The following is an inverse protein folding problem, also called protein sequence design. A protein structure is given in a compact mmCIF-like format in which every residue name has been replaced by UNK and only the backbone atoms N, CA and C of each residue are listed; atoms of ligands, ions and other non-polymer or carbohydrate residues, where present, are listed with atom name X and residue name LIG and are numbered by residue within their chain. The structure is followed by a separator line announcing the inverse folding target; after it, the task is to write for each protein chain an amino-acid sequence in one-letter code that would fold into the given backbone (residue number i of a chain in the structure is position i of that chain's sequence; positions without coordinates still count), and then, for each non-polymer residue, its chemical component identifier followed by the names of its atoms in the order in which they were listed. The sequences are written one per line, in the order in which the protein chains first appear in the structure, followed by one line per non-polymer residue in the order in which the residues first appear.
data_IF_511981492151
#
_entry.id   IF_511981492151
#
_cell.length_a   1.000
_cell.length_b   1.000
_cell.length_c   1.000
_cell.angle_alpha   90.00
_cell.angle_beta   90.00
_cell.angle_gamma   90.00
#
_symmetry.space_group_name_H-M   'P 1'
#
loop_
_entity.id
_entity.type
_entity.pdbx_description
1 polymer ?
#
# COMPACT_ATOMS: atom_id res chain seq x y z
N UNK A 1 11.26 -67.95 36.57
CA UNK A 1 9.74 -67.74 35.41
C UNK A 1 8.72 -67.13 35.63
N UNK A 2 8.58 -66.63 36.96
CA UNK A 2 7.42 -65.75 37.13
C UNK A 2 7.64 -64.03 36.81
N UNK A 3 9.18 -64.20 37.13
CA UNK A 3 9.74 -62.54 37.00
C UNK A 3 10.17 -61.99 35.06
N UNK A 4 9.87 -62.88 34.18
CA UNK A 4 10.21 -63.26 33.07
C UNK A 4 8.64 -62.60 32.41
N UNK A 5 7.16 -63.34 33.14
CA UNK A 5 6.10 -63.31 32.97
C UNK A 5 5.70 -61.77 33.54
N UNK A 6 6.19 -61.41 34.18
CA UNK A 6 5.85 -59.63 34.72
C UNK A 6 6.14 -58.69 33.67
N UNK A 7 7.40 -58.95 32.99
CA UNK A 7 8.08 -58.60 32.36
C UNK A 7 6.73 -57.65 31.01
N UNK A 8 5.71 -58.66 30.73
CA UNK A 8 5.13 -59.12 29.51
C UNK A 8 3.46 -58.64 30.10
N UNK A 9 3.28 -58.19 31.05
CA UNK A 9 1.95 -57.66 31.73
C UNK A 9 1.75 -56.30 31.15
N UNK A 10 0.64 -56.81 29.88
CA UNK A 10 0.20 -55.48 28.61
C UNK A 10 -0.24 -54.58 29.73
N UNK A 11 -0.82 -54.18 31.13
CA UNK A 11 -1.42 -53.61 31.27
C UNK A 11 -0.42 -52.32 31.52
N UNK A 12 1.33 -53.01 31.90
CA UNK A 12 2.10 -51.66 32.46
C UNK A 12 3.18 -51.53 31.43
N UNK A 13 3.58 -51.89 30.25
CA UNK A 13 4.63 -51.63 29.16
C UNK A 13 4.37 -50.48 28.19
N UNK A 14 4.55 -49.33 28.08
CA UNK A 14 4.65 -48.27 27.02
C UNK A 14 5.07 -48.64 25.80
N UNK A 15 5.93 -49.81 25.93
CA UNK A 15 6.94 -50.35 24.82
C UNK A 15 5.90 -51.22 23.55
N UNK A 16 4.44 -51.74 24.44
CA UNK A 16 3.88 -52.45 23.66
C UNK A 16 3.14 -51.58 22.60
N UNK A 17 3.26 -50.12 22.85
CA UNK A 17 2.24 -48.75 21.97
C UNK A 17 3.42 -47.93 21.49
N UNK A 18 4.26 -48.02 21.58
CA UNK A 18 5.66 -47.02 20.97
C UNK A 18 6.37 -47.42 19.97
N UNK A 19 5.91 -48.73 20.15
CA UNK A 19 7.02 -49.54 19.30
C UNK A 19 6.21 -49.98 18.05
N UNK A 20 4.29 -49.97 18.06
CA UNK A 20 3.54 -49.92 16.76
C UNK A 20 3.57 -48.97 16.56
N UNK A 21 3.52 -47.49 17.06
CA UNK A 21 4.13 -46.51 16.63
C UNK A 21 4.54 -46.06 15.70
N UNK A 22 6.09 -45.99 16.51
CA UNK A 22 6.95 -46.36 15.64
C UNK A 22 7.27 -46.99 14.30
N UNK A 23 6.83 -48.09 14.13
CA UNK A 23 7.07 -48.80 12.44
C UNK A 23 6.10 -48.30 11.72
N UNK A 24 4.85 -47.76 12.17
CA UNK A 24 3.90 -47.60 11.10
C UNK A 24 4.18 -46.03 10.83
N UNK A 25 4.75 -45.42 11.73
CA UNK A 25 5.00 -43.46 11.75
C UNK A 25 6.29 -43.86 10.92
N UNK A 26 7.05 -44.85 10.84
CA UNK A 26 8.09 -45.36 9.29
C UNK A 26 7.71 -45.82 8.54
N UNK A 27 6.61 -46.43 7.96
CA UNK A 27 6.46 -46.95 7.06
C UNK A 27 5.41 -45.71 6.32
N UNK A 28 4.46 -45.10 7.10
CA UNK A 28 4.14 -43.87 6.62
C UNK A 28 4.92 -42.71 5.81
N UNK A 29 5.86 -42.74 6.90
CA UNK A 29 7.17 -41.36 6.60
C UNK A 29 8.08 -41.75 4.82
N UNK A 30 7.94 -43.45 5.23
CA UNK A 30 8.96 -43.90 3.65
C UNK A 30 7.49 -43.85 2.37
N UNK A 31 6.42 -44.12 2.55
CA UNK A 31 5.33 -44.21 1.84
C UNK A 31 5.38 -42.61 1.14
N UNK A 32 5.14 -41.93 1.85
CA UNK A 32 5.35 -40.06 1.88
C UNK A 32 6.75 -39.80 1.00
N UNK A 33 8.03 -40.38 1.53
CA UNK A 33 8.61 -39.57 0.88
C UNK A 33 9.11 -40.43 -0.78
N UNK A 34 8.70 -41.57 -0.87
CA UNK A 34 8.32 -42.27 -1.92
C UNK A 34 7.62 -41.52 -3.51
N UNK A 35 6.32 -41.05 -2.77
CA UNK A 35 5.68 -40.49 -3.62
C UNK A 35 5.94 -39.14 -3.63
N UNK A 36 7.04 -38.28 -2.86
CA UNK A 36 7.69 -36.99 -3.33
C UNK A 36 8.10 -36.90 -3.98
N UNK A 37 9.47 -38.73 -4.17
CA UNK A 37 10.51 -38.52 -5.23
C UNK A 37 9.83 -39.25 -6.44
N UNK A 38 9.11 -39.56 -6.38
CA UNK A 38 8.39 -40.54 -8.34
C UNK A 38 7.82 -39.10 -8.33
N UNK A 39 7.07 -38.27 -7.50
CA UNK A 39 6.19 -36.95 -8.07
C UNK A 39 7.50 -35.94 -8.89
N UNK A 40 8.83 -36.19 -8.15
CA UNK A 40 9.80 -35.18 -8.39
C UNK A 40 10.40 -35.43 -9.71
N UNK A 41 10.57 -37.17 -9.94
CA UNK A 41 11.17 -37.61 -10.98
C UNK A 41 10.43 -37.82 -12.43
N UNK A 42 8.97 -37.42 -12.05
CA UNK A 42 8.05 -37.36 -13.59
C UNK A 42 8.05 -35.84 -13.71
N UNK A 43 7.65 -34.96 -12.75
CA UNK A 43 7.67 -33.20 -12.87
C UNK A 43 8.91 -33.03 -12.69
N UNK A 44 9.69 -32.05 -13.94
CA UNK A 44 10.58 -31.19 -13.74
C UNK A 44 10.80 -30.11 -12.73
N UNK A 45 9.79 -29.92 -11.88
CA UNK A 45 8.80 -28.70 -10.99
C UNK A 45 10.53 -28.53 -10.35
N UNK A 46 11.18 -27.67 -10.25
CA UNK A 46 12.38 -26.95 -9.47
C UNK A 46 11.68 -27.19 -8.14
N UNK A 47 10.85 -26.54 -7.72
CA UNK A 47 9.84 -26.88 -6.38
C UNK A 47 9.30 -27.92 -5.87
N UNK A 48 9.72 -29.30 -6.66
CA UNK A 48 9.25 -30.05 -5.95
C UNK A 48 10.35 -30.56 -5.87
N UNK A 49 11.83 -30.88 -6.24
CA UNK A 49 13.46 -30.88 -5.94
C UNK A 49 13.48 -30.30 -4.85
N UNK A 50 13.30 -28.75 -4.41
CA UNK A 50 13.43 -28.17 -3.43
C UNK A 50 12.69 -28.63 -1.71
N UNK A 51 11.71 -29.18 -2.16
CA UNK A 51 10.87 -30.39 -1.19
C UNK A 51 11.70 -31.47 -1.20
N UNK A 52 11.63 -32.24 -2.01
CA UNK A 52 12.82 -33.22 -1.69
C UNK A 52 13.77 -33.47 -1.15
N UNK A 53 15.22 -32.04 -1.28
CA UNK A 53 16.34 -32.13 -0.55
C UNK A 53 15.78 -31.72 1.08
N UNK A 54 14.73 -30.82 1.60
CA UNK A 54 15.04 -30.32 2.16
C UNK A 54 13.36 -31.09 3.42
N UNK A 55 12.78 -31.32 3.07
CA UNK A 55 11.35 -31.79 3.84
C UNK A 55 11.53 -33.74 4.27
N UNK A 56 12.32 -34.36 3.63
CA UNK A 56 12.68 -35.15 3.75
C UNK A 56 13.27 -35.97 4.45
N UNK A 57 13.98 -35.22 5.71
CA UNK A 57 14.89 -35.98 6.85
C UNK A 57 13.94 -35.36 7.82
N UNK A 58 13.37 -34.20 7.84
CA UNK A 58 12.20 -33.75 8.78
C UNK A 58 11.21 -35.13 8.81
N UNK A 59 10.59 -35.24 8.12
CA UNK A 59 9.50 -36.05 8.09
C UNK A 59 9.52 -37.63 8.34
N UNK A 60 11.09 -38.11 8.45
CA UNK A 60 11.22 -39.08 9.01
C UNK A 60 11.06 -39.25 10.22
N UNK A 61 11.65 -38.29 11.34
CA UNK A 61 11.70 -37.85 12.49
C UNK A 61 9.59 -37.44 12.91
N UNK A 62 9.27 -36.38 12.39
CA UNK A 62 8.06 -36.14 12.78
C UNK A 62 6.69 -36.45 12.54
N UNK A 63 6.79 -37.47 11.63
CA UNK A 63 5.25 -38.74 11.68
C UNK A 63 5.60 -39.78 12.63
N UNK A 64 6.62 -40.48 13.02
CA UNK A 64 6.82 -41.45 13.99
C UNK A 64 6.23 -40.93 15.48
N UNK A 65 7.06 -39.30 15.65
CA UNK A 65 6.93 -38.83 16.60
C UNK A 65 5.92 -38.13 17.23
N UNK A 66 5.01 -37.83 16.16
CA UNK A 66 3.50 -37.69 15.78
C UNK A 66 2.71 -38.76 16.62
N UNK A 67 2.39 -40.02 16.27
CA UNK A 67 2.09 -41.02 16.38
C UNK A 67 2.34 -41.31 17.39
N UNK A 68 3.42 -41.72 18.13
CA UNK A 68 4.34 -42.24 19.14
C UNK A 68 3.73 -40.99 20.33
N UNK A 69 3.71 -39.97 20.49
CA UNK A 69 3.11 -38.68 21.09
C UNK A 69 1.52 -38.92 21.10
N UNK A 70 0.98 -39.24 20.26
CA UNK A 70 -0.56 -39.29 20.04
C UNK A 70 -1.19 -40.58 21.07
N UNK A 71 -0.14 -41.69 20.97
CA UNK A 71 -0.21 -42.90 21.71
C UNK A 71 0.14 -42.83 22.94
N UNK A 72 0.90 -41.98 23.45
CA UNK A 72 1.47 -42.06 24.67
C UNK A 72 0.65 -40.97 25.65
N UNK A 73 0.02 -39.61 24.61
CA UNK A 73 -1.05 -38.78 25.66
C UNK A 73 -2.05 -39.76 25.93
N UNK A 74 -2.86 -41.06 25.05
CA UNK A 74 -3.84 -41.73 25.07
C UNK A 74 -3.61 -42.67 26.67
N UNK A 75 -2.13 -43.43 26.56
CA UNK A 75 -1.84 -44.05 27.73
C UNK A 75 -1.49 -43.25 29.08
N UNK A 76 -1.36 -42.25 28.71
CA UNK A 76 -0.86 -41.30 29.75
C UNK A 76 -1.58 -41.02 31.32
N UNK A 77 -2.88 -40.72 30.39
CA UNK A 77 -4.46 -40.32 31.11
C UNK A 77 -4.85 -41.66 32.16
N UNK A 78 -4.25 -43.13 31.37
CA UNK A 78 -4.69 -43.77 32.66
C UNK A 78 -3.65 -44.33 33.50
N UNK A 79 -2.28 -43.98 33.03
CA UNK A 79 -1.35 -44.81 34.17
C UNK A 79 -0.32 -43.31 34.21
N UNK A 80 -0.61 -43.01 35.59
CA UNK A 80 0.34 -41.62 35.87
C UNK A 80 2.06 -41.53 36.28
N UNK A 81 2.47 -42.57 35.73
CA UNK A 81 4.01 -43.33 35.78
C UNK A 81 4.76 -42.98 34.72
N UNK A 82 3.83 -42.65 33.20
CA UNK A 82 4.31 -42.53 32.18
C UNK A 82 3.73 -40.73 31.85
N UNK A 83 3.92 -39.88 32.81
CA UNK A 83 4.02 -38.70 32.64
C UNK A 83 4.95 -38.27 32.18
N UNK A 84 6.34 -38.41 32.58
CA UNK A 84 7.32 -37.98 32.44
C UNK A 84 7.88 -38.51 30.33
N UNK A 85 7.46 -39.47 30.34
CA UNK A 85 7.34 -40.29 29.13
C UNK A 85 6.69 -39.39 28.24
N UNK A 86 5.36 -38.62 28.00
CA UNK A 86 4.99 -38.42 27.12
C UNK A 86 5.18 -37.11 27.27
N UNK A 87 5.97 -36.01 28.60
CA UNK A 87 6.64 -34.86 28.68
C UNK A 87 7.17 -34.46 27.43
N UNK A 88 8.56 -35.74 27.56
CA UNK A 88 9.57 -35.78 26.55
C UNK A 88 9.30 -36.02 25.08
N UNK A 89 8.36 -36.63 24.83
CA UNK A 89 7.67 -36.82 23.66
C UNK A 89 6.94 -35.86 22.56
N UNK A 90 6.34 -34.85 23.62
CA UNK A 90 6.05 -33.62 23.46
C UNK A 90 7.04 -32.71 23.52
N UNK A 91 8.03 -32.28 23.89
CA UNK A 91 9.18 -31.60 23.68
C UNK A 91 9.85 -31.88 22.50
N UNK A 92 10.43 -33.04 22.40
CA UNK A 92 10.93 -33.51 20.99
C UNK A 92 9.94 -33.21 19.55
N UNK A 93 8.41 -33.03 19.91
CA UNK A 93 7.39 -32.98 19.00
C UNK A 93 7.86 -31.50 18.81
N UNK A 94 7.44 -30.35 19.35
CA UNK A 94 7.90 -29.30 19.65
C UNK A 94 9.09 -28.91 18.99
N UNK A 95 10.17 -29.72 19.47
CA UNK A 95 11.55 -28.94 18.36
C UNK A 95 11.45 -29.84 16.91
N UNK A 96 10.50 -30.70 16.50
CA UNK A 96 10.63 -31.50 15.21
C UNK A 96 9.83 -30.61 14.37
N UNK A 97 8.57 -30.17 15.13
CA UNK A 97 7.66 -28.74 14.22
C UNK A 97 8.16 -27.86 14.06
N UNK A 98 8.95 -27.21 15.30
CA UNK A 98 10.13 -26.37 15.11
C UNK A 98 10.84 -26.01 13.97
N UNK A 99 11.16 -27.59 13.78
CA UNK A 99 12.63 -27.24 12.51
C UNK A 99 12.04 -27.99 11.08
N UNK A 100 10.55 -28.76 11.22
CA UNK A 100 10.21 -28.79 9.83
C UNK A 100 9.32 -27.14 9.75
N UNK A 101 8.78 -26.11 10.37
CA UNK A 101 8.47 -25.14 10.28
C UNK A 101 9.79 -23.96 9.40
N UNK A 102 11.16 -24.56 10.13
CA UNK A 102 12.12 -23.81 9.26
C UNK A 102 12.44 -24.41 8.09
N UNK A 103 12.36 -25.30 7.42
CA UNK A 103 12.38 -25.88 6.27
C UNK A 103 11.73 -25.65 5.46
N UNK A 104 10.34 -25.33 5.94
CA UNK A 104 9.48 -25.07 4.77
C UNK A 104 9.41 -23.50 4.53
N UNK A 105 10.12 -22.57 5.40
CA UNK A 105 10.60 -21.16 4.82
C UNK A 105 11.71 -21.63 3.35
N UNK A 106 12.89 -22.40 4.34
CA UNK A 106 13.83 -22.53 3.09
C UNK A 106 13.46 -23.25 1.84
N UNK A 107 12.12 -23.68 1.94
CA UNK A 107 11.74 -24.37 0.61
C UNK A 107 11.23 -22.86 -0.50
N UNK A 108 10.63 -22.10 0.05
CA UNK A 108 9.97 -21.23 0.20
C UNK A 108 10.58 -20.31 -0.73
N UNK A 109 12.19 -20.52 0.23
CA UNK A 109 12.93 -19.03 -0.22
C UNK A 109 13.44 -19.65 -1.25
N UNK A 110 13.86 -21.01 -1.63
CA UNK A 110 14.46 -21.50 -2.93
C UNK A 110 13.58 -21.28 -3.84
N UNK A 111 12.54 -21.72 -3.95
CA UNK A 111 11.24 -21.62 -4.46
C UNK A 111 11.14 -20.32 -5.52
N UNK A 112 11.01 -19.20 -4.43
CA UNK A 112 11.09 -18.08 -5.05
C UNK A 112 12.58 -17.23 -5.71
N UNK A 113 13.48 -17.45 -5.51
CA UNK A 113 14.80 -17.35 -5.75
C UNK A 113 14.90 -18.14 -7.43
N UNK A 114 14.42 -19.84 -7.81
CA UNK A 114 14.65 -19.89 -8.93
C UNK A 114 14.20 -19.36 -9.60
N UNK A 115 12.96 -18.60 -9.11
CA UNK A 115 12.01 -17.55 -10.64
C UNK A 115 13.17 -16.61 -10.95
N UNK A 116 14.28 -16.16 -10.50
CA UNK A 116 14.53 -15.20 -10.64
C UNK A 116 15.43 -15.64 -11.61
N UNK A 117 15.43 -14.26 -12.79
CA UNK A 117 16.26 -14.32 -13.93
C UNK A 117 17.91 -13.98 -13.49
N UNK A 118 18.87 -13.92 -13.59
CA UNK A 118 20.41 -13.76 -13.58
C UNK A 118 21.08 -13.56 -14.70
N UNK A 119 20.17 -13.89 -15.48
CA UNK A 119 21.02 -14.16 -17.11
C UNK A 119 21.06 -12.69 -17.62
N UNK A 120 20.03 -11.81 -17.49
CA UNK A 120 19.96 -10.39 -18.51
C UNK A 120 20.96 -9.63 -17.58
N UNK A 121 21.65 -8.81 -18.79
CA UNK A 121 22.96 -7.82 -18.68
C UNK A 121 22.39 -6.63 -17.04
N UNK A 122 21.11 -6.83 -17.45
CA UNK A 122 20.13 -5.39 -15.99
C UNK A 122 19.57 -6.60 -15.58
N UNK A 123 20.21 -7.00 -13.96
CA UNK A 123 19.49 -7.81 -13.37
C UNK A 123 19.85 -6.83 -12.15
N UNK A 124 19.32 -5.53 -12.00
CA UNK A 124 19.66 -5.25 -10.39
C UNK A 124 18.35 -5.28 -10.36
N UNK A 125 17.17 -5.84 -10.57
CA UNK A 125 15.31 -5.86 -10.10
C UNK A 125 15.88 -7.35 -9.18
N UNK A 126 16.63 -8.50 -9.78
CA UNK A 126 16.65 -9.22 -9.60
C UNK A 126 17.67 -9.33 -8.08
N UNK A 127 18.81 -8.82 -8.13
CA UNK A 127 19.56 -8.66 -6.98
C UNK A 127 18.41 -8.28 -6.01
N UNK A 128 17.93 -6.90 -5.90
CA UNK A 128 17.37 -6.36 -4.96
C UNK A 128 15.72 -6.93 -4.57
N UNK A 129 15.43 -7.85 -5.40
CA UNK A 129 14.59 -9.14 -4.90
C UNK A 129 15.54 -10.05 -4.14
N UNK A 130 16.32 -10.86 -4.40
CA UNK A 130 17.12 -11.65 -3.68
C UNK A 130 17.91 -11.24 -2.31
N UNK A 131 18.13 -10.22 -2.15
CA UNK A 131 18.39 -9.62 -0.99
C UNK A 131 16.92 -9.35 -0.30
N UNK A 132 16.05 -9.22 -0.40
CA UNK A 132 14.92 -9.03 0.27
C UNK A 132 13.99 -10.01 0.76
N UNK A 133 14.25 -11.26 -0.07
CA UNK A 133 13.49 -12.71 0.33
C UNK A 133 15.00 -13.18 0.70
N UNK A 134 15.48 -12.62 1.05
CA UNK A 134 16.86 -13.25 2.15
C UNK A 134 16.50 -12.72 3.69
N UNK A 135 16.07 -11.42 3.68
CA UNK A 135 15.94 -10.74 4.80
C UNK A 135 14.67 -11.19 5.60
N UNK A 136 13.58 -11.47 4.29
CA UNK A 136 12.33 -12.11 5.32
C UNK A 136 12.04 -12.70 6.07
N UNK A 137 12.94 -13.66 4.82
CA UNK A 137 13.16 -15.24 5.55
C UNK A 137 13.97 -15.03 6.58
N UNK A 138 15.25 -14.57 7.33
CA UNK A 138 15.86 -14.53 8.41
C UNK A 138 14.82 -14.21 9.27
N UNK A 139 14.07 -12.78 9.27
CA UNK A 139 12.98 -12.37 9.93
C UNK A 139 11.96 -13.63 10.96
N UNK A 140 11.72 -14.52 9.85
CA UNK A 140 10.26 -15.24 9.95
C UNK A 140 11.02 -16.71 10.48
N UNK A 141 12.35 -16.83 9.88
CA UNK A 141 13.42 -18.11 11.13
C UNK A 141 13.16 -17.58 12.41
N UNK A 142 14.19 -16.48 12.79
CA UNK A 142 13.64 -16.29 14.02
C UNK A 142 12.36 -16.10 14.79
N UNK A 143 11.37 -15.26 14.33
CA UNK A 143 10.08 -15.51 14.65
C UNK A 143 9.88 -16.71 14.98
N UNK A 144 10.14 -17.99 14.15
CA UNK A 144 9.55 -19.71 14.08
C UNK A 144 10.46 -19.90 15.57
N UNK A 145 11.74 -19.48 15.81
CA UNK A 145 12.06 -20.11 16.68
C UNK A 145 12.17 -19.66 18.55
N UNK A 146 12.04 -18.63 17.77
CA UNK A 146 11.54 -17.75 19.60
C UNK A 146 9.91 -18.68 19.95
N UNK A 147 9.10 -18.75 18.84
CA UNK A 147 8.18 -19.09 19.17
C UNK A 147 8.07 -20.55 19.66
N UNK A 148 8.80 -21.43 18.84
CA UNK A 148 8.82 -22.84 19.39
C UNK A 148 9.80 -22.87 20.59
N UNK A 149 11.33 -22.12 21.24
CA UNK A 149 11.56 -21.89 22.36
C UNK A 149 10.35 -21.71 23.20
N UNK A 150 9.45 -20.68 23.26
CA UNK A 150 8.57 -20.18 24.49
C UNK A 150 7.07 -21.25 24.52
N UNK A 151 6.51 -22.01 23.39
CA UNK A 151 5.95 -22.98 23.18
C UNK A 151 6.65 -24.38 24.22
N UNK A 152 7.87 -24.63 23.95
CA UNK A 152 8.41 -25.44 24.82
C UNK A 152 8.79 -25.32 26.39
N UNK A 153 9.27 -23.86 26.33
CA UNK A 153 9.41 -23.54 27.69
C UNK A 153 7.77 -24.02 28.73
N UNK A 154 6.90 -23.21 27.89
CA UNK A 154 5.64 -23.27 28.35
C UNK A 154 4.74 -25.35 29.08
N UNK A 155 5.65 -25.97 28.42
CA UNK A 155 5.38 -27.29 28.40
C UNK A 155 5.71 -28.04 29.78
N UNK A 156 6.73 -27.21 30.55
CA UNK A 156 6.84 -27.15 31.81
C UNK A 156 6.31 -26.84 32.86
N UNK A 157 5.80 -27.85 33.82
CA UNK A 157 4.74 -26.76 34.54
C UNK A 157 5.70 -26.26 35.54
N UNK A 158 6.72 -26.07 35.89
CA UNK A 158 7.51 -25.01 36.71
C UNK A 158 8.05 -23.95 35.90
N UNK A 159 7.93 -23.90 34.90
CA UNK A 159 7.70 -22.51 34.27
C UNK A 159 6.53 -22.09 33.54
N UNK A 160 5.64 -22.81 33.36
CA UNK A 160 4.33 -22.43 33.79
C UNK A 160 3.85 -21.42 34.75
N UNK A 161 4.29 -21.51 35.74
CA UNK A 161 4.15 -20.69 37.14
C UNK A 161 4.24 -19.55 37.24
N UNK A 162 5.25 -19.21 36.33
CA UNK A 162 5.85 -18.20 36.23
C UNK A 162 5.50 -17.23 34.96
N UNK A 163 5.11 -18.19 34.12
CA UNK A 163 4.55 -17.17 33.20
C UNK A 163 3.58 -16.68 32.75
N UNK A 164 2.51 -16.21 33.65
CA UNK A 164 1.64 -15.26 33.63
C UNK A 164 2.57 -13.64 34.19
N UNK A 165 3.55 -13.54 34.40
CA UNK A 165 4.51 -12.38 34.72
C UNK A 165 5.16 -12.26 33.52
N UNK A 166 5.79 -12.92 32.91
CA UNK A 166 6.62 -13.20 31.55
C UNK A 166 5.43 -12.86 30.11
N UNK A 167 4.20 -13.30 30.78
CA UNK A 167 3.42 -13.18 29.28
C UNK A 167 2.81 -11.80 29.58
N UNK A 168 2.81 -11.08 30.82
CA UNK A 168 2.10 -9.80 31.06
C UNK A 168 3.33 -9.04 30.32
N UNK A 169 4.53 -9.21 30.67
CA UNK A 169 5.59 -8.37 30.20
C UNK A 169 6.03 -8.41 28.48
N UNK A 170 5.76 -9.18 28.16
CA UNK A 170 5.81 -9.34 26.48
C UNK A 170 4.46 -8.89 26.18
N UNK A 171 3.55 -9.22 26.58
CA UNK A 171 2.10 -8.13 26.43
C UNK A 171 2.07 -7.07 26.18
N UNK A 172 2.93 -6.17 27.33
CA UNK A 172 2.87 -4.53 27.49
C UNK A 172 4.40 -4.34 26.43
N UNK A 173 5.63 -5.07 26.05
CA UNK A 173 6.07 -5.12 25.01
C UNK A 173 5.80 -4.64 23.84
N UNK A 174 4.93 -6.37 23.48
CA UNK A 174 3.99 -6.00 22.41
C UNK A 174 3.29 -5.02 21.67
N UNK A 175 2.71 -4.16 23.26
CA UNK A 175 1.76 -3.11 22.95
C UNK A 175 3.00 -2.27 22.37
N UNK A 176 4.06 -1.81 22.48
CA UNK A 176 5.07 -0.28 22.61
C UNK A 176 5.24 -0.74 21.23
N UNK A 177 5.79 -2.04 21.18
CA UNK A 177 6.16 -2.77 19.41
C UNK A 177 5.28 -2.23 18.34
N UNK A 178 3.71 -2.30 18.62
CA UNK A 178 2.79 -1.69 17.67
C UNK A 178 2.29 -0.73 17.52
N UNK A 179 2.30 0.02 18.65
CA UNK A 179 2.83 1.63 18.31
C UNK A 179 4.07 2.04 17.56
N UNK A 180 5.03 1.49 17.80
CA UNK A 180 6.30 2.21 17.24
C UNK A 180 6.21 1.37 15.44
N UNK A 181 5.26 0.85 15.63
CA UNK A 181 5.12 -0.17 14.02
C UNK A 181 3.76 0.22 13.24
N UNK A 182 3.03 0.85 13.48
CA UNK A 182 1.36 1.75 13.49
C UNK A 182 1.67 2.32 11.99
N UNK A 183 2.51 3.32 11.71
CA UNK A 183 2.73 4.37 10.89
C UNK A 183 3.00 3.33 9.07
N UNK A 184 3.78 2.22 9.60
CA UNK A 184 4.51 0.89 8.74
C UNK A 184 2.84 0.51 8.20
N UNK A 185 2.42 -0.08 9.37
CA UNK A 185 0.95 -1.09 9.27
C UNK A 185 -0.09 -0.04 8.59
N UNK A 186 -0.12 1.07 9.06
CA UNK A 186 -0.90 2.00 8.19
C UNK A 186 -1.09 2.44 6.47
N UNK A 187 0.73 2.30 6.51
CA UNK A 187 0.91 2.68 5.14
C UNK A 187 0.74 0.77 3.82
N UNK A 188 0.91 0.10 4.87
CA UNK A 188 0.54 -0.85 4.11
C UNK A 188 -0.94 -1.42 4.26
N UNK A 189 -1.86 -1.58 4.91
CA UNK A 189 -2.77 -1.77 4.43
C UNK A 189 -3.94 -0.26 3.83
N UNK A 190 -3.36 0.75 3.91
CA UNK A 190 -3.57 1.88 2.58
C UNK A 190 -3.27 0.96 1.45
N UNK A 191 -1.80 0.55 0.86
CA UNK A 191 -2.02 0.33 -0.25
C UNK A 191 -2.92 -1.12 -0.49
N UNK A 192 -3.01 -1.88 0.32
CA UNK A 192 -3.76 -2.84 -0.12
C UNK A 192 -5.08 -2.24 -0.52
N UNK A 193 -5.70 -1.37 0.41
CA UNK A 193 -7.23 -0.50 0.02
C UNK A 193 -6.89 -0.15 -1.14
N UNK A 194 -5.81 0.66 -1.81
CA UNK A 194 -6.16 1.39 -2.86
C UNK A 194 -6.11 0.39 -4.11
N UNK A 195 -5.20 -1.04 -4.05
CA UNK A 195 -5.06 -1.68 -4.99
C UNK A 195 -6.88 -2.73 -5.07
N UNK A 196 -7.77 -2.76 -4.23
CA UNK A 196 -8.88 -3.24 -4.51
C UNK A 196 -9.84 -2.07 -4.83
N UNK A 197 -9.72 -0.82 -3.86
CA UNK A 197 -11.26 0.10 -4.21
C UNK A 197 -10.66 0.89 -5.31
N UNK A 198 -9.17 1.16 -5.73
CA UNK A 198 -9.00 1.84 -7.10
C UNK A 198 -9.23 3.41 -7.12
N UNK A 199 -8.92 4.00 -6.08
CA UNK A 199 -9.67 5.35 -5.97
C UNK A 199 -8.44 6.46 -6.60
N UNK A 200 -7.73 6.01 -7.26
CA UNK A 200 -6.31 6.33 -8.25
C UNK A 200 -6.06 5.08 -8.98
N UNK A 201 -5.55 5.37 -9.97
CA UNK A 201 -5.13 4.74 -11.02
C UNK A 201 -3.94 5.33 -11.59
N UNK A 202 -2.96 4.22 -12.18
CA UNK A 202 -1.83 4.93 -13.29
C UNK A 202 -2.57 5.63 -14.46
N UNK A 203 -1.48 6.76 -14.64
CA UNK A 203 -2.04 8.02 -15.81
C UNK A 203 -3.47 8.59 -15.21
N UNK A 204 -4.04 8.72 -14.35
CA UNK A 204 -4.84 10.08 -13.51
C UNK A 204 -4.25 10.66 -13.50
N UNK A 205 -4.81 12.32 -13.76
CA UNK A 205 -4.01 13.45 -13.77
C UNK A 205 -4.99 13.78 -11.94
N UNK A 206 -4.19 14.22 -11.17
CA UNK A 206 -4.30 14.51 -9.77
C UNK A 206 -4.16 16.08 -9.52
N UNK A 207 -4.54 16.86 -8.49
CA UNK A 207 -4.09 17.98 -7.66
C UNK A 207 -3.95 17.36 -6.48
N UNK A 208 -2.50 17.62 -6.44
CA UNK A 208 -2.09 17.04 -5.18
C UNK A 208 -1.05 18.27 -4.29
N UNK A 209 -1.52 18.38 -2.81
CA UNK A 209 -0.37 19.56 -2.32
C UNK A 209 -0.45 21.10 -3.38
N UNK A 210 -1.34 20.94 -4.02
CA UNK A 210 -1.68 22.20 -5.01
C UNK A 210 -1.02 21.94 -6.34
N UNK A 211 -0.63 21.23 -6.60
CA UNK A 211 0.59 21.23 -7.73
C UNK A 211 -0.46 19.99 -8.54
N UNK A 212 -0.66 20.34 -10.25
CA UNK A 212 -1.25 19.17 -10.59
C UNK A 212 -0.46 18.80 -11.49
N UNK A 213 -0.67 16.87 -11.75
CA UNK A 213 0.35 16.16 -12.41
C UNK A 213 -0.37 14.77 -12.30
N UNK A 214 0.27 13.59 -13.12
CA UNK A 214 0.26 12.80 -13.51
C UNK A 214 0.78 11.50 -12.47
N UNK A 215 -0.16 10.81 -12.17
CA UNK A 215 0.13 9.25 -11.49
C UNK A 215 1.36 8.81 -12.08
N UNK A 216 2.44 8.34 -12.25
CA UNK A 216 3.39 7.47 -12.63
C UNK A 216 3.55 6.28 -11.91
N UNK A 217 3.64 6.22 -10.61
CA UNK A 217 3.80 5.04 -10.03
C UNK A 217 3.04 4.94 -8.62
N UNK A 218 2.09 3.61 -9.03
CA UNK A 218 1.36 3.18 -7.65
C UNK A 218 2.39 2.07 -6.73
N UNK A 219 3.20 2.45 -5.71
CA UNK A 219 3.42 1.75 -4.99
C UNK A 219 2.98 0.89 -3.68
N UNK A 220 3.18 0.25 -2.77
CA UNK A 220 2.16 -0.69 -1.52
C UNK A 220 2.51 0.35 -0.58
N UNK A 221 3.53 1.50 -0.56
CA UNK A 221 4.08 2.21 0.41
C UNK A 221 3.71 3.81 0.17
N UNK A 222 3.90 4.18 -1.21
CA UNK A 222 3.91 5.42 -1.42
C UNK A 222 3.71 5.68 -3.55
N UNK A 223 2.99 6.52 -3.46
CA UNK A 223 3.24 7.02 -4.86
C UNK A 223 3.81 7.85 -5.17
N UNK A 224 3.87 7.66 -6.93
CA UNK A 224 5.00 9.28 -7.39
C UNK A 224 4.42 9.85 -8.11
N UNK A 225 4.04 10.81 -8.38
CA UNK A 225 3.64 11.97 -8.92
C UNK A 225 4.39 13.09 -9.75
N UNK A 226 4.36 12.72 -11.21
CA UNK A 226 4.74 13.36 -12.27
C UNK A 226 4.39 14.56 -12.50
N UNK A 227 4.50 15.73 -12.47
CA UNK A 227 4.90 16.97 -12.42
C UNK A 227 4.49 17.89 -13.29
N UNK A 228 3.97 18.73 -13.74
CA UNK A 228 4.10 19.38 -15.40
C UNK A 228 4.99 19.79 -15.82
N UNK A 229 5.98 20.40 -15.00
CA UNK A 229 7.66 20.44 -14.93
C UNK A 229 8.39 19.62 -15.07
N UNK A 230 7.90 17.74 -14.64
CA UNK A 230 8.92 17.17 -14.87
C UNK A 230 9.80 16.78 -13.53
N UNK A 231 9.47 17.94 -11.92
CA UNK A 231 9.47 17.05 -11.18
C UNK A 231 8.63 16.06 -10.56
N UNK A 232 9.20 14.90 -10.04
CA UNK A 232 8.35 13.95 -9.47
C UNK A 232 7.77 14.26 -7.71
N UNK A 233 6.55 14.32 -7.18
CA UNK A 233 6.73 14.19 -5.91
C UNK A 233 6.08 12.52 -5.17
N UNK A 234 7.00 12.19 -4.63
CA UNK A 234 6.49 11.00 -3.79
C UNK A 234 6.00 11.16 -2.53
N UNK A 235 4.41 10.90 -2.55
CA UNK A 235 3.09 10.83 -1.42
C UNK A 235 3.59 9.58 -0.80
N UNK A 236 2.93 9.48 0.68
CA UNK A 236 2.52 8.20 1.43
C UNK A 236 1.33 7.61 0.92
N UNK A 237 1.40 6.33 0.97
CA UNK A 237 0.09 5.83 0.36
C UNK A 237 -0.95 5.85 1.07
N UNK A 238 -1.11 6.43 2.80
CA UNK A 238 -1.50 6.97 3.29
C UNK A 238 -2.63 7.97 2.87
N UNK A 239 -1.84 9.41 2.16
CA UNK A 239 -1.81 10.55 1.94
C UNK A 239 -3.32 9.94 1.31
N UNK A 240 -3.80 9.45 -0.31
CA UNK A 240 -4.81 9.15 -0.80
C UNK A 240 -5.97 8.85 -0.44
N UNK A 241 -5.77 8.41 0.66
CA UNK A 241 -6.90 7.95 1.62
C UNK A 241 -7.45 8.64 3.02
N UNK A 242 -6.44 9.95 3.43
CA UNK A 242 -6.83 10.08 4.27
C UNK A 242 -6.67 11.59 3.98
N UNK A 243 -6.43 12.43 3.00
CA UNK A 243 -6.14 13.40 2.51
C UNK A 243 -7.16 13.82 1.43
N UNK A 244 -8.17 14.96 1.55
CA UNK A 244 -8.79 14.96 0.31
C UNK A 244 -7.93 15.65 -0.74
N UNK A 245 -8.11 15.38 -2.38
CA UNK A 245 -7.12 14.90 -3.14
C UNK A 245 -8.74 15.51 -4.80
N UNK A 246 -7.89 16.39 -5.59
CA UNK A 246 -8.59 16.04 -7.05
C UNK A 246 -8.28 15.40 -7.58
N UNK A 247 -8.92 14.56 -8.62
CA UNK A 247 -8.99 13.89 -9.52
C UNK A 247 -9.48 13.77 -10.53
N UNK A 248 -8.98 14.47 -12.05
CA UNK A 248 -9.97 15.35 -12.68
C UNK A 248 -9.90 14.21 -13.97
N UNK A 249 -9.48 12.85 -13.93
CA UNK A 249 -9.99 11.96 -14.77
C UNK A 249 -10.51 10.98 -14.40
N UNK A 250 -10.89 10.54 -12.98
CA UNK A 250 -11.93 9.50 -12.37
C UNK A 250 -12.82 8.23 -13.05
N UNK A 251 -13.72 9.34 -13.93
CA UNK A 251 -14.61 8.58 -14.15
C UNK A 251 -14.35 9.27 -16.11
N UNK A 252 -14.41 10.41 -16.13
CA UNK A 252 -14.05 11.43 -17.57
C UNK A 252 -13.38 12.13 -17.76
N UNK A 253 -12.17 12.13 -19.12
CA UNK A 253 -11.40 12.96 -19.01
C UNK A 253 -11.36 14.57 -18.89
N UNK A 254 -13.44 14.49 -19.57
CA UNK A 254 -13.09 15.89 -20.11
C UNK A 254 -13.73 16.48 -18.95
N UNK A 255 -13.32 18.27 -19.01
CA UNK A 255 -13.02 18.92 -18.17
C UNK A 255 -13.80 20.37 -18.56
N UNK A 256 -14.55 21.46 -17.57
CA UNK A 256 -15.13 22.54 -17.64
C UNK A 256 -13.78 23.60 -17.20
N UNK A 257 -13.46 24.45 -18.17
CA UNK A 257 -12.35 25.09 -18.16
C UNK A 257 -13.03 26.60 -17.75
N UNK A 258 -12.35 27.52 -16.72
CA UNK A 258 -12.97 29.22 -16.98
C UNK A 258 -11.70 29.82 -17.23
N UNK A 259 -12.32 31.11 -17.64
CA UNK A 259 -11.21 32.32 -17.86
C UNK A 259 -12.13 33.21 -17.35
N UNK A 260 -11.00 34.40 -16.39
CA UNK A 260 -11.82 35.18 -15.83
C UNK A 260 -11.22 36.93 -16.78
N UNK A 261 -11.81 37.60 -16.75
CA UNK A 261 -11.90 38.90 -17.66
C UNK A 261 -12.45 40.19 -16.26
N UNK A 262 -11.62 41.17 -15.77
CA UNK A 262 -12.40 42.07 -15.65
C UNK A 262 -12.34 43.90 -16.34
N UNK A 263 -13.29 43.97 -16.22
CA UNK A 263 -14.30 45.01 -17.70
C UNK A 263 -14.61 46.10 -16.60
N UNK A 264 -15.02 47.48 -16.85
CA UNK A 264 -16.11 48.42 -17.38
C UNK A 264 -17.19 48.02 -17.13
N UNK A 265 -18.21 48.43 -16.25
CA UNK A 265 -19.47 48.17 -16.35
C UNK A 265 -20.17 48.97 -18.16
N UNK A 266 -19.31 49.56 -18.45
CA UNK A 266 -20.11 50.05 -19.85
C UNK A 266 -19.85 48.98 -21.11
N UNK A 267 -18.89 47.44 -20.67
CA UNK A 267 -18.65 47.03 -21.32
C UNK A 267 -20.13 46.54 -22.40
N UNK A 268 -20.03 46.10 -23.59
CA UNK A 268 -21.33 45.01 -23.70
C UNK A 268 -21.19 43.74 -23.76
N UNK A 269 -21.86 43.04 -22.87
CA UNK A 269 -21.45 41.71 -22.57
C UNK A 269 -22.02 41.01 -23.78
N UNK A 270 -23.34 41.22 -24.35
CA UNK A 270 -23.70 40.31 -25.15
C UNK A 270 -22.68 40.46 -26.61
N UNK A 271 -22.00 41.53 -26.95
CA UNK A 271 -21.12 41.17 -28.23
C UNK A 271 -20.13 40.22 -28.13
N UNK A 272 -19.23 40.88 -26.38
CA UNK A 272 -18.56 39.74 -26.03
C UNK A 272 -18.64 38.06 -25.77
N UNK A 273 -20.12 37.71 -25.87
CA UNK A 273 -20.90 36.65 -25.83
C UNK A 273 -20.46 35.82 -27.52
N UNK A 274 -21.14 36.93 -28.31
CA UNK A 274 -20.97 36.44 -29.72
C UNK A 274 -19.62 36.16 -30.05
N UNK A 275 -18.67 37.11 -29.63
CA UNK A 275 -17.26 36.70 -29.92
C UNK A 275 -16.45 35.71 -29.67
N UNK A 276 -17.38 35.38 -28.37
CA UNK A 276 -16.76 33.97 -27.54
C UNK A 276 -17.21 32.76 -28.07
N UNK A 277 -18.19 32.78 -28.69
CA UNK A 277 -18.92 31.76 -29.38
C UNK A 277 -18.16 31.98 -30.70
N UNK A 278 -17.79 33.16 -31.58
CA UNK A 278 -17.08 32.93 -32.46
C UNK A 278 -15.27 31.78 -32.32
N UNK A 279 -14.81 32.37 -31.06
CA UNK A 279 -13.68 32.02 -30.90
C UNK A 279 -13.76 30.33 -31.08
N UNK A 280 -14.57 30.30 -30.43
CA UNK A 280 -14.80 28.79 -29.64
C UNK A 280 -14.90 27.94 -31.00
N UNK A 281 -16.07 28.39 -32.24
CA UNK A 281 -15.86 27.94 -33.86
C UNK A 281 -15.23 27.10 -34.27
N UNK A 282 -14.17 28.60 -34.57
CA UNK A 282 -12.45 28.16 -34.86
C UNK A 282 -11.65 27.29 -34.41
N UNK A 283 -11.36 27.05 -33.10
CA UNK A 283 -10.62 26.07 -32.02
C UNK A 283 -10.92 24.84 -32.29
N UNK A 284 -10.31 23.80 -32.81
CA UNK A 284 -10.36 21.99 -32.34
C UNK A 284 -10.27 21.59 -31.07
N UNK A 285 -9.68 22.89 -30.21
CA UNK A 285 -9.75 22.18 -28.68
C UNK A 285 -11.10 22.50 -28.00
N UNK A 286 -12.04 22.86 -28.31
CA UNK A 286 -13.06 23.01 -27.63
C UNK A 286 -14.16 21.82 -28.53
N UNK A 287 -14.77 20.92 -27.30
CA UNK A 287 -15.37 20.11 -27.76
C UNK A 287 -16.40 19.93 -28.28
N UNK A 288 -17.34 21.08 -28.01
CA UNK A 288 -18.81 21.07 -28.40
C UNK A 288 -20.16 21.19 -27.38
N UNK A 289 -19.64 20.81 -26.40
CA UNK A 289 -20.67 20.32 -25.18
C UNK A 289 -21.05 21.49 -24.64
N UNK A 290 -20.39 21.88 -24.06
CA UNK A 290 -20.85 23.37 -23.16
C UNK A 290 -19.80 24.56 -23.04
N UNK A 291 -20.29 25.73 -23.23
CA UNK A 291 -19.94 26.91 -23.18
C UNK A 291 -20.55 28.07 -22.30
N UNK A 292 -20.01 29.18 -21.80
CA UNK A 292 -21.00 30.62 -21.28
C UNK A 292 -20.27 31.58 -21.36
N UNK A 293 -20.59 32.90 -21.41
CA UNK A 293 -20.27 34.22 -21.04
C UNK A 293 -20.86 35.00 -19.80
N UNK A 294 -20.95 35.09 -18.85
CA UNK A 294 -21.65 35.61 -17.72
C UNK A 294 -20.83 36.20 -16.81
N UNK A 295 -21.38 37.76 -16.27
CA UNK A 295 -20.89 38.26 -15.26
C UNK A 295 -21.08 36.94 -13.93
N UNK A 296 -19.82 37.29 -13.08
CA UNK A 296 -20.21 36.41 -12.28
C UNK A 296 -20.00 37.29 -10.75
N UNK A 297 -19.40 38.09 -11.04
CA UNK A 297 -18.97 39.17 -9.58
C UNK A 297 -18.99 40.71 -9.92
N UNK A 298 -18.69 41.19 -9.08
CA UNK A 298 -18.75 42.95 -9.52
C UNK A 298 -17.75 43.55 -8.01
N UNK A 299 -16.43 43.94 -8.43
CA UNK A 299 -15.36 44.40 -7.69
C UNK A 299 -14.98 45.65 -8.04
N UNK A 300 -15.30 47.00 -6.86
CA UNK A 300 -15.46 48.18 -7.10
C UNK A 300 -16.02 48.69 -8.55
N UNK A 301 -15.02 49.32 -9.27
CA UNK A 301 -15.93 49.57 -10.45
C UNK A 301 -15.74 49.09 -11.89
N UNK A 302 -15.38 47.59 -11.51
CA UNK A 302 -14.93 46.64 -12.54
C UNK A 302 -16.10 45.31 -12.10
N UNK A 303 -16.66 44.73 -13.71
CA UNK A 303 -17.78 43.47 -13.63
C UNK A 303 -16.77 42.29 -13.53
N UNK A 304 -16.94 41.16 -13.00
CA UNK A 304 -15.59 40.25 -13.02
C UNK A 304 -16.57 38.94 -14.63
N UNK A 305 -16.33 39.39 -15.62
CA UNK A 305 -16.71 37.99 -16.35
C UNK A 305 -15.97 36.77 -16.49
N UNK A 306 -16.94 35.55 -16.03
CA UNK A 306 -16.63 33.95 -16.44
C UNK A 306 -16.68 33.88 -17.81
N UNK A 307 -15.59 33.52 -18.47
CA UNK A 307 -16.13 32.68 -19.87
C UNK A 307 -15.95 31.32 -19.09
N UNK A 308 -16.80 29.88 -19.65
CA UNK A 308 -16.97 29.01 -19.47
C UNK A 308 -16.81 27.65 -20.37
N UNK A 309 -15.75 27.03 -20.60
CA UNK A 309 -15.55 26.16 -21.90
C UNK A 309 -15.42 24.67 -21.61
N UNK A 310 -16.01 23.76 -22.14
CA UNK A 310 -15.41 22.40 -21.81
C UNK A 310 -14.57 21.55 -23.17
N UNK A 311 -13.61 20.93 -22.70
CA UNK A 311 -12.42 20.73 -23.37
C UNK A 311 -12.55 18.85 -23.04
N UNK A 312 -11.91 17.89 -24.08
CA UNK A 312 -11.62 16.46 -24.10
C UNK A 312 -11.23 16.09 -23.18
N UNK A 313 -9.57 16.64 -22.63
CA UNK A 313 -8.71 16.52 -21.27
C UNK A 313 -8.41 17.61 -20.89
N UNK A 314 -7.52 17.65 -19.66
CA UNK A 314 -6.77 18.47 -18.96
C UNK A 314 -6.30 19.48 -19.72
N UNK A 315 -5.05 18.47 -20.54
CA UNK A 315 -4.05 19.51 -21.44
C UNK A 315 -4.93 20.39 -22.44
N UNK A 316 -5.81 19.81 -23.05
CA UNK A 316 -6.51 20.98 -23.84
C UNK A 316 -7.58 21.94 -23.41
N UNK A 317 -8.06 21.83 -21.91
CA UNK A 317 -8.78 22.62 -20.99
C UNK A 317 -7.69 23.80 -20.48
N UNK A 318 -6.25 23.60 -20.93
CA UNK A 318 -5.40 24.20 -20.01
C UNK A 318 -5.34 25.22 -21.58
N UNK A 319 -4.86 24.73 -22.57
CA UNK A 319 -4.59 25.26 -24.31
C UNK A 319 -5.69 26.41 -24.14
N UNK A 320 -7.07 25.28 -24.11
CA UNK A 320 -8.09 26.27 -24.83
C UNK A 320 -8.19 27.73 -23.98
N UNK A 321 -8.44 27.64 -22.32
CA UNK A 321 -8.62 28.67 -21.71
C UNK A 321 -7.49 29.87 -21.85
N UNK A 322 -6.14 29.45 -22.65
CA UNK A 322 -4.84 30.31 -22.50
C UNK A 322 -5.37 30.74 -23.90
N UNK A 323 -5.90 30.27 -25.16
CA UNK A 323 -6.20 30.85 -26.53
C UNK A 323 -7.54 31.47 -26.01
N UNK A 324 -8.65 31.67 -25.44
CA UNK A 324 -9.92 31.82 -25.25
C UNK A 324 -9.20 33.48 -24.74
N UNK A 325 -8.47 33.25 -23.40
CA UNK A 325 -7.75 34.73 -23.10
C UNK A 325 -7.88 35.61 -23.49
N UNK A 326 -6.35 34.84 -24.53
CA UNK A 326 -5.89 35.40 -25.86
C UNK A 326 -6.48 36.41 -26.61
N UNK A 327 -7.73 35.99 -27.73
CA UNK A 327 -8.02 35.70 -28.17
C UNK A 327 -9.29 37.27 -27.80
N UNK A 328 -9.67 37.01 -26.69
CA UNK A 328 -10.71 37.78 -26.01
C UNK A 328 -9.89 39.28 -25.53
N UNK A 329 -8.92 39.16 -25.06
CA UNK A 329 -8.31 40.30 -24.92
C UNK A 329 -7.81 41.19 -25.87
N UNK A 330 -7.34 40.21 -26.99
CA UNK A 330 -7.02 41.12 -28.59
C UNK A 330 -8.45 41.86 -29.24
N UNK A 331 -9.45 41.03 -28.74
CA UNK A 331 -11.04 41.82 -29.37
C UNK A 331 -11.15 42.84 -28.59
N UNK A 332 -11.00 42.83 -27.37
CA UNK A 332 -11.14 43.76 -26.16
C UNK A 332 -10.57 45.01 -26.76
N UNK A 333 -9.04 45.05 -26.49
CA UNK A 333 -7.87 45.65 -26.75
C UNK A 333 -8.49 47.15 -27.92
N UNK A 334 -8.89 46.15 -29.14
CA UNK A 334 -9.05 46.81 -30.75
C UNK A 334 -10.52 47.24 -30.63
N UNK A 335 -11.76 46.98 -30.00
CA UNK A 335 -13.00 47.16 -30.23
C UNK A 335 -13.65 48.07 -29.42
N UNK A 336 -13.05 47.42 -28.14
CA UNK A 336 -13.48 48.51 -26.60
C UNK A 336 -12.34 48.39 -25.36
N UNK A 337 -11.16 49.61 -25.77
CA UNK A 337 -10.74 49.51 -25.52
C UNK A 337 -10.77 50.40 -23.95
N UNK A 338 -11.97 51.27 -23.79
CA UNK A 338 -12.53 52.21 -23.09
C UNK A 338 -13.11 50.75 -21.78
N UNK A 339 -13.43 49.74 -22.22
CA UNK A 339 -13.82 48.90 -21.46
C UNK A 339 -12.78 48.07 -20.27
N UNK A 340 -11.30 48.02 -20.87
CA UNK A 340 -9.65 47.68 -20.05
C UNK A 340 -10.04 48.70 -18.71
N UNK A 341 -9.18 48.22 -17.98
CA UNK A 341 -9.29 48.75 -16.45
C UNK A 341 -8.67 50.11 -16.47
N UNK A 342 -9.66 51.30 -15.82
CA UNK A 342 -8.24 52.44 -15.99
C UNK A 342 -8.39 52.86 -15.05
N UNK A 343 -7.46 54.07 -14.39
CA UNK A 343 -7.41 54.79 -13.18
C UNK A 343 -7.89 55.58 -13.65
N UNK A 344 -8.71 56.48 -13.27
CA UNK A 344 -9.59 58.19 -13.06
C UNK A 344 -8.92 58.75 -11.86
N UNK A 345 -7.53 59.60 -12.16
CA UNK A 345 -6.97 60.45 -11.48
C UNK A 345 -7.66 62.28 -11.65
N UNK A 346 -8.64 62.01 -10.48
CA UNK A 346 -9.36 63.62 -10.22
C UNK A 346 -7.97 64.50 -9.89
N UNK A 347 -7.39 65.35 -10.81
CA UNK A 347 -6.50 66.14 -9.99
C UNK A 347 -8.05 67.53 -8.96
N UNK A 348 -8.11 67.44 -7.51
CA UNK A 348 -8.44 68.02 -6.63
C UNK A 348 -8.05 69.49 -7.16
N UNK A 349 -9.11 69.95 -8.03
CA UNK A 349 -9.60 71.91 -7.87
C UNK A 349 -8.69 72.32 -6.64
N UNK A 350 -7.34 72.91 -6.76
CA UNK A 350 -6.76 74.02 -5.52
C UNK A 350 -8.11 74.80 -5.47
N UNK A 351 -9.12 74.39 -4.42
CA UNK A 351 -9.59 75.75 -4.17
C UNK A 351 -8.73 77.10 -3.32
N UNK A 352 -8.49 77.99 -4.55
CA UNK A 352 -8.14 79.18 -4.17
C UNK A 352 -9.04 79.87 -3.34
N UNK A 353 -8.36 79.92 -1.97
CA UNK A 353 -9.48 80.35 -0.54
C UNK A 353 -9.43 81.65 -1.32
N UNK A 354 -10.56 82.25 -1.24
CA UNK A 354 -11.00 83.87 -1.21
C UNK A 354 -10.92 84.13 -0.03
N UNK A 355 -9.83 84.66 0.46
CA UNK A 355 -9.45 85.58 1.65
C UNK A 355 -10.06 86.58 1.24
N UNK A 356 -11.14 87.29 2.26
CA UNK A 356 -11.63 88.73 2.20
C UNK A 356 -10.81 89.63 2.36
N UNK A 357 -10.36 90.56 1.49
CA UNK A 357 -9.58 91.66 1.94
C UNK A 357 -9.97 92.29 2.40
N UNK A 358 -9.93 92.59 3.87
CA UNK A 358 -9.93 93.08 5.06
C UNK A 358 -8.88 93.43 5.91
N UNK A 359 -8.25 95.02 5.65
CA UNK A 359 -8.10 95.96 6.44
C UNK A 359 -6.22 96.15 5.85
N UNK A 360 -6.54 97.41 4.69
CA UNK A 360 -5.37 98.33 4.57
C UNK A 360 -6.64 99.67 5.06
N UNK A 361 -6.52 99.92 6.27
CA UNK A 361 -6.48 101.62 6.88
C UNK A 361 -6.35 101.51 8.51
N UNK A 362 -4.99 101.91 8.92
CA UNK A 362 -4.68 103.04 9.60
C UNK A 362 -3.30 102.52 10.05
#
# INVERSE_FOLDING_TARGET
MNEFFNMFDYRNSPWLIVLPALVIGLIISAVVINVIKITAAKKEWRAIRAVRENLTSVLYFFVPLVLITAALKTYSLTHKDYYWTFTISKVALIAVTTWLMTRVVIIIEKVLIDQLDFSSPDNNQARRLFTKIKFVKRIVIILIITFGISILLLSFESVRQYGVGILTSAGIFSVIIGFAAQKSLANLMAGIQIAFTQPIKIDDVVIVEGEWGRIEEINLTYVVVNIWDLRRIVLPITYFIETPFQNWTRNDSALIGTAFFQLNYLTPVARLREKLKDILDTTPLWDGRSWALQVTDTQGQLMVLRALMSARNSSETFDLRCYVREKMIEFISQEYPEALPSFRIEEAKKQESMLPDKERHI
#
